data_IF_714253702927
#
_entry.id   IF_714253702927
#
_cell.length_a   1.000
_cell.length_b   1.000
_cell.length_c   1.000
_cell.angle_alpha   90.00
_cell.angle_beta   90.00
_cell.angle_gamma   90.00
#
_symmetry.space_group_name_H-M   'P 1'
#
loop_
_entity.id
_entity.type
_entity.pdbx_description
1 polymer ?
#
# COMPACT_ATOMS: atom_id res chain seq x y z
N UNK A 1 -3.89 7.59 11.78
CA UNK A 1 -3.81 6.77 10.79
C UNK A 1 -5.17 7.04 9.64
N UNK A 2 -4.87 6.62 8.21
CA UNK A 2 -5.59 7.11 7.42
C UNK A 2 -5.59 6.47 6.52
N UNK A 3 -7.15 5.85 5.60
CA UNK A 3 -7.35 4.82 4.51
C UNK A 3 -6.65 5.36 3.63
N UNK A 4 -6.36 4.36 2.66
CA UNK A 4 -5.61 5.02 1.31
C UNK A 4 -5.59 3.90 0.45
N UNK A 5 -5.24 3.96 -0.82
CA UNK A 5 -4.78 3.04 -2.08
C UNK A 5 -3.19 3.37 -2.92
N UNK A 6 -3.05 2.52 -2.97
CA UNK A 6 -1.60 2.09 -3.64
C UNK A 6 -1.43 2.12 -5.13
N UNK A 7 -1.44 3.16 -5.97
CA UNK A 7 -1.99 2.89 -7.17
C UNK A 7 -0.21 2.05 -8.20
N UNK A 8 -1.32 0.47 -8.81
CA UNK A 8 -0.29 -0.46 -9.18
C UNK A 8 -0.09 -2.06 -7.66
N UNK A 9 -0.56 -1.56 -6.95
CA UNK A 9 -0.70 -2.47 -6.32
C UNK A 9 -1.93 -3.89 -6.70
N UNK A 10 -1.60 -4.34 -7.31
CA UNK A 10 -2.81 -5.40 -7.49
C UNK A 10 -2.08 -6.34 -7.28
N UNK A 11 -3.02 -7.35 -6.45
CA UNK A 11 -2.79 -8.90 -6.04
C UNK A 11 -3.25 -10.16 -7.25
N UNK A 12 -2.93 -11.34 -7.00
CA UNK A 12 -2.90 -12.42 -7.74
C UNK A 12 -4.16 -12.24 -8.17
N UNK A 13 -5.18 -11.74 -7.62
CA UNK A 13 -6.74 -11.95 -8.43
C UNK A 13 -6.68 -10.43 -8.93
N UNK A 14 -6.04 -10.13 -9.83
CA UNK A 14 -6.36 -8.83 -10.20
C UNK A 14 -6.51 -7.35 -9.28
N UNK A 15 -7.11 -7.64 -8.10
CA UNK A 15 -8.04 -6.71 -7.29
C UNK A 15 -6.79 -5.87 -6.71
N UNK A 16 -6.92 -4.40 -6.77
CA UNK A 16 -6.40 -3.77 -5.66
C UNK A 16 -7.08 -3.54 -4.34
N UNK A 17 -6.11 -3.60 -3.43
CA UNK A 17 -7.01 -3.69 -2.16
C UNK A 17 -6.87 -2.51 -1.26
N UNK A 18 -7.56 -2.09 -0.33
CA UNK A 18 -7.42 -0.72 0.46
C UNK A 18 -6.43 -1.32 1.59
N UNK A 19 -5.46 -0.35 1.98
CA UNK A 19 -4.12 -0.09 2.56
C UNK A 19 -4.69 1.37 3.81
N UNK A 20 -3.50 0.88 4.53
CA UNK A 20 -3.75 1.93 6.06
C UNK A 20 -2.08 2.74 6.08
N UNK A 21 -1.88 4.20 5.63
CA UNK A 21 -1.41 5.16 5.96
C UNK A 21 -1.53 5.30 7.54
N UNK A 22 -0.05 4.80 7.74
CA UNK A 22 0.33 5.23 9.28
C UNK A 22 1.13 6.26 9.56
N UNK A 23 2.16 6.55 9.01
CA UNK A 23 2.86 7.58 9.01
C UNK A 23 3.69 8.18 7.98
N UNK A 24 4.36 9.42 7.87
CA UNK A 24 4.81 9.59 6.44
C UNK A 24 6.51 10.07 7.18
N UNK A 25 7.65 9.76 6.17
CA UNK A 25 8.58 10.30 6.27
C UNK A 25 9.50 11.28 5.35
N UNK A 26 10.91 11.77 5.05
CA UNK A 26 11.52 11.89 4.12
C UNK A 26 11.93 11.16 3.74
N UNK A 27 12.12 10.42 2.55
CA UNK A 27 13.22 9.86 1.74
C UNK A 27 13.70 10.51 0.59
N UNK A 28 14.83 9.57 -0.14
CA UNK A 28 15.85 10.65 -0.98
C UNK A 28 15.03 11.19 -2.09
N UNK A 29 13.91 10.78 -2.71
CA UNK A 29 12.60 11.03 -3.80
C UNK A 29 11.61 11.61 -3.38
N UNK A 30 11.51 12.19 -2.35
CA UNK A 30 10.43 13.25 -1.43
C UNK A 30 10.01 12.40 -0.59
N UNK A 31 8.42 12.44 -0.31
CA UNK A 31 7.30 12.33 0.70
C UNK A 31 7.59 10.80 0.51
N UNK A 32 7.52 9.65 1.75
CA UNK A 32 7.12 8.42 1.58
C UNK A 32 6.24 8.23 2.68
N UNK A 33 4.98 7.23 2.29
CA UNK A 33 3.70 7.12 3.30
C UNK A 33 4.34 5.73 3.86
N UNK A 34 4.23 5.17 5.14
CA UNK A 34 4.46 3.69 5.34
C UNK A 34 3.13 3.33 5.56
N UNK A 35 2.67 2.06 4.58
CA UNK A 35 1.81 1.78 4.03
C UNK A 35 1.78 0.31 4.40
N UNK A 36 0.49 -0.05 5.24
CA UNK A 36 -0.26 -1.49 5.89
C UNK A 36 -1.32 -2.02 4.84
N UNK A 37 -0.84 -3.06 4.35
CA UNK A 37 -2.47 -3.83 3.37
C UNK A 37 -2.11 -4.75 3.29
N UNK A 38 -3.31 -5.62 3.27
CA UNK A 38 -3.97 -7.22 2.27
C UNK A 38 -3.06 -6.87 1.00
N UNK A 39 -2.53 -8.56 0.90
CA UNK A 39 -2.24 -8.95 -0.38
C UNK A 39 -2.84 -10.23 -0.56
N UNK A 40 -3.42 -11.05 -1.30
CA UNK A 40 -3.34 -12.40 -1.98
C UNK A 40 -2.02 -12.65 -3.09
N UNK A 41 -1.29 -13.48 -1.89
CA UNK A 41 -0.30 -13.48 -2.95
C UNK A 41 -0.64 -15.02 -3.89
N UNK A 42 -1.35 -16.29 -3.51
CA UNK A 42 -2.02 -17.41 -3.93
C UNK A 42 -2.91 -17.90 -3.33
N UNK A 43 -3.75 -19.00 -4.10
CA UNK A 43 -5.34 -19.24 -3.95
C UNK A 43 -5.51 -19.64 -2.55
N UNK A 44 -6.30 -18.90 -1.71
CA UNK A 44 -5.68 -19.25 0.18
C UNK A 44 -5.14 -18.52 0.60
N UNK A 45 -4.12 -17.76 0.30
CA UNK A 45 -2.99 -17.35 0.60
C UNK A 45 -2.63 -16.09 0.79
N UNK A 46 -2.99 -15.04 2.29
CA UNK A 46 -3.26 -13.88 2.28
C UNK A 46 -1.77 -13.36 3.14
N UNK A 47 -1.70 -12.80 2.54
CA UNK A 47 -0.01 -11.34 3.31
C UNK A 47 -0.41 -10.35 3.76
N UNK A 48 0.24 -9.72 4.84
CA UNK A 48 0.51 -8.28 5.64
C UNK A 48 1.23 -7.69 4.82
N UNK A 49 1.22 -6.96 4.19
CA UNK A 49 2.57 -5.80 3.36
C UNK A 49 2.61 -4.66 3.87
N UNK A 50 3.42 -4.64 4.39
CA UNK A 50 4.52 -2.96 5.37
C UNK A 50 5.35 -2.65 4.37
N UNK A 51 5.10 -1.60 3.51
CA UNK A 51 6.14 -1.03 2.53
C UNK A 51 6.59 0.41 2.81
N UNK A 52 7.33 1.39 2.65
CA UNK A 52 7.36 2.58 2.23
C UNK A 52 6.80 3.30 0.80
N UNK A 53 5.99 3.73 0.40
CA UNK A 53 5.31 3.98 -0.54
C UNK A 53 5.37 5.91 -1.10
N UNK A 54 6.01 6.10 -2.43
CA UNK A 54 6.31 7.54 -2.94
C UNK A 54 4.60 8.01 -2.33
N UNK A 55 4.55 9.52 -2.07
CA UNK A 55 3.43 10.04 -1.59
C UNK A 55 2.51 9.99 -3.13
N UNK A 56 3.02 10.19 -4.11
CA UNK A 56 2.31 10.51 -5.58
C UNK A 56 1.96 9.55 -5.70
N UNK A 57 1.74 7.72 -5.49
CA UNK A 57 1.74 6.70 -5.29
C UNK A 57 0.11 6.11 -4.39
N UNK A 58 0.40 7.38 -3.72
CA UNK A 58 -0.97 6.91 -2.67
C UNK A 58 -2.27 8.10 -2.96
N UNK A 59 -3.73 7.25 -2.80
CA UNK A 59 -4.66 7.96 -3.00
C UNK A 59 -5.55 7.66 -2.22
N UNK A 60 -6.72 8.50 -1.62
CA UNK A 60 -7.74 8.07 -0.83
C UNK A 60 -8.92 7.14 -0.63
N UNK A 61 -8.58 6.73 -2.12
CA UNK A 61 -9.85 6.21 -2.91
C UNK A 61 -10.21 4.46 -2.76
#
# INVERSE_FOLDING_TARGET
MRHCWVSGAVDVDGVTRPGMLVEWRRGAAGWEGLVVRPERRAPGVWVLVQQWVPARLLSPR
#
